data_IF_455524751976
#
_entry.id   IF_455524751976
#
_cell.length_a   1.000
_cell.length_b   1.000
_cell.length_c   1.000
_cell.angle_alpha   90.00
_cell.angle_beta   90.00
_cell.angle_gamma   90.00
#
_symmetry.space_group_name_H-M   'P 1'
#
loop_
_entity.id
_entity.type
_entity.pdbx_description
1 polymer ?
#
# COMPACT_ATOMS: atom_id res chain seq x y z
N UNK A 1 -30.43 -25.94 0.73
CA UNK A 1 -28.85 -25.72 -0.12
C UNK A 1 -27.93 -26.12 0.10
N UNK A 2 -27.41 -27.33 0.18
CA UNK A 2 -26.26 -27.80 1.04
C UNK A 2 -24.95 -26.61 0.19
N UNK A 3 -24.26 -25.98 0.55
CA UNK A 3 -23.10 -25.21 -0.05
C UNK A 3 -21.71 -26.10 -0.07
N UNK A 4 -21.34 -26.94 -0.71
CA UNK A 4 -20.53 -27.38 -0.90
C UNK A 4 -19.01 -26.49 -0.34
N UNK A 5 -17.95 -26.81 0.75
CA UNK A 5 -17.17 -26.80 0.92
C UNK A 5 -16.20 -26.82 0.15
N UNK A 6 -15.96 -25.50 -0.89
CA UNK A 6 -14.59 -26.07 -1.80
C UNK A 6 -13.94 -24.55 -0.36
N UNK A 7 -12.86 -24.63 0.51
CA UNK A 7 -12.20 -23.84 0.92
C UNK A 7 -11.27 -22.97 0.01
N UNK A 8 -11.93 -21.72 -0.35
CA UNK A 8 -10.98 -20.55 -1.45
C UNK A 8 -10.42 -20.51 -0.84
N UNK A 9 -8.71 -20.40 -1.18
CA UNK A 9 -7.90 -19.68 -0.65
C UNK A 9 -6.90 -18.43 -1.49
N UNK A 10 -6.59 -18.07 -0.79
CA UNK A 10 -5.95 -16.53 -1.60
C UNK A 10 -4.01 -16.93 -1.47
N UNK A 11 -3.45 -16.48 -2.49
CA UNK A 11 -2.07 -16.69 -2.07
C UNK A 11 -1.20 -15.64 -2.42
N UNK A 12 -0.06 -15.46 -2.14
CA UNK A 12 1.48 -14.76 -2.15
C UNK A 12 2.07 -15.66 -3.27
N UNK A 13 2.79 -14.51 -4.44
CA UNK A 13 3.34 -15.10 -5.10
C UNK A 13 4.53 -14.16 -5.05
N UNK A 14 5.42 -14.72 -5.54
CA UNK A 14 7.10 -14.73 -5.68
C UNK A 14 7.60 -14.58 -7.33
N UNK A 15 8.04 -13.52 -7.53
CA UNK A 15 8.53 -13.06 -9.00
C UNK A 15 10.04 -13.17 -8.24
N UNK A 16 11.36 -14.06 -9.32
CA UNK A 16 12.45 -13.69 -9.29
C UNK A 16 12.97 -13.09 -10.18
N UNK A 17 13.61 -12.04 -10.33
CA UNK A 17 14.46 -11.18 -10.82
C UNK A 17 14.92 -12.18 -12.43
N UNK A 18 14.46 -11.50 -13.39
CA UNK A 18 15.61 -12.41 -14.47
C UNK A 18 16.41 -12.89 -14.71
N UNK A 19 17.44 -13.72 -14.96
CA UNK A 19 18.76 -14.27 -14.67
C UNK A 19 19.51 -13.01 -15.78
N UNK A 20 20.92 -12.46 -14.76
CA UNK A 20 21.49 -11.97 -15.94
C UNK A 20 21.83 -12.01 -17.20
N UNK A 21 21.88 -11.59 -18.13
CA UNK A 21 22.29 -11.86 -19.64
C UNK A 21 23.44 -12.56 -19.36
N UNK A 22 23.52 -14.37 -20.15
CA UNK A 22 24.45 -14.91 -20.35
C UNK A 22 25.33 -13.77 -20.97
N UNK A 23 26.64 -13.49 -20.81
CA UNK A 23 27.68 -13.19 -21.88
C UNK A 23 28.75 -13.83 -23.37
N UNK A 24 27.25 -14.33 -23.91
CA UNK A 24 27.93 -15.08 -24.61
C UNK A 24 29.26 -14.75 -26.12
N UNK A 25 30.24 -15.25 -25.47
CA UNK A 25 31.82 -14.48 -26.12
C UNK A 25 30.96 -14.48 -27.59
N UNK A 26 31.62 -13.42 -27.49
CA UNK A 26 31.38 -12.83 -29.34
C UNK A 26 32.24 -13.34 -30.35
N UNK A 27 32.09 -14.38 -30.45
CA UNK A 27 32.57 -14.99 -31.83
C UNK A 27 31.63 -15.32 -32.90
N UNK A 28 31.74 -14.38 -34.04
CA UNK A 28 30.36 -14.76 -34.99
C UNK A 28 29.62 -14.14 -34.78
N UNK A 29 29.14 -12.89 -35.04
CA UNK A 29 28.86 -12.06 -35.93
C UNK A 29 26.73 -12.41 -36.19
N UNK A 30 26.06 -12.96 -35.23
CA UNK A 30 24.68 -12.65 -35.65
C UNK A 30 24.39 -11.89 -33.77
N UNK A 31 23.75 -11.10 -33.67
CA UNK A 31 23.30 -9.80 -32.76
C UNK A 31 21.83 -10.76 -32.43
N UNK A 32 22.05 -11.96 -31.55
CA UNK A 32 20.50 -12.82 -31.11
C UNK A 32 20.51 -11.29 -29.60
N UNK A 33 19.99 -10.59 -30.09
CA UNK A 33 18.98 -10.11 -28.73
C UNK A 33 18.85 -11.15 -27.75
N UNK A 34 19.17 -11.73 -26.43
CA UNK A 34 18.77 -12.87 -25.56
C UNK A 34 17.48 -12.57 -24.91
N UNK A 35 16.50 -13.17 -25.30
CA UNK A 35 14.94 -12.53 -25.04
C UNK A 35 15.18 -13.31 -23.40
N UNK A 36 15.20 -12.19 -22.27
CA UNK A 36 15.17 -12.46 -21.06
C UNK A 36 13.90 -13.21 -20.48
N UNK A 37 14.45 -14.58 -20.35
CA UNK A 37 12.93 -15.53 -19.50
C UNK A 37 12.57 -15.08 -18.32
N UNK A 38 11.24 -14.40 -18.11
CA UNK A 38 10.77 -14.31 -16.53
C UNK A 38 10.61 -15.85 -16.45
N UNK A 39 11.45 -16.02 -14.88
CA UNK A 39 11.15 -17.25 -14.14
C UNK A 39 8.76 -17.25 -13.82
N UNK A 40 8.65 -18.44 -13.67
CA UNK A 40 6.95 -18.42 -13.69
C UNK A 40 6.61 -17.80 -12.53
N UNK A 41 5.75 -17.04 -12.07
CA UNK A 41 5.46 -17.03 -10.32
C UNK A 41 5.63 -18.18 -9.85
N UNK A 42 6.28 -17.89 -8.42
CA UNK A 42 6.17 -18.99 -7.62
C UNK A 42 4.96 -18.91 -6.32
N UNK A 43 4.42 -19.63 -6.03
CA UNK A 43 3.25 -19.42 -4.82
C UNK A 43 3.96 -19.96 -3.41
N UNK A 44 4.65 -19.39 -2.74
CA UNK A 44 4.93 -19.19 -1.67
C UNK A 44 4.59 -18.96 -0.46
N UNK A 45 3.26 -18.35 -0.47
CA UNK A 45 2.22 -18.36 0.63
C UNK A 45 0.86 -18.42 0.47
N UNK A 46 -0.08 -19.07 1.32
CA UNK A 46 -1.94 -19.27 1.11
C UNK A 46 -1.92 -18.79 2.13
N UNK A 47 -3.60 -18.20 2.06
CA UNK A 47 -4.28 -18.04 3.60
C UNK A 47 -5.89 -18.05 3.31
N UNK A 48 -6.60 -18.08 4.21
CA UNK A 48 -8.16 -18.32 3.74
C UNK A 48 -8.75 -17.57 3.14
N UNK A 49 -9.14 -17.33 1.91
CA UNK A 49 -9.95 -16.28 1.27
C UNK A 49 -10.83 -15.26 2.17
N UNK A 50 -11.84 -16.53 3.10
CA UNK A 50 -12.77 -15.88 3.71
C UNK A 50 -12.11 -14.59 5.33
N UNK A 51 -10.80 -14.52 5.50
CA UNK A 51 -10.23 -13.37 6.29
C UNK A 51 -9.99 -12.22 5.77
N UNK A 52 -10.04 -11.56 4.53
CA UNK A 52 -10.16 -10.46 4.04
C UNK A 52 -10.13 -10.58 2.82
N UNK A 53 -11.10 -9.21 1.96
CA UNK A 53 -11.14 -8.58 0.66
C UNK A 53 -9.99 -7.97 0.21
N UNK A 54 -9.79 -8.10 -0.77
CA UNK A 54 -9.09 -7.27 -1.98
C UNK A 54 -7.68 -6.37 -1.15
N UNK A 55 -6.65 -8.33 -0.98
CA UNK A 55 -5.68 -8.29 -0.40
C UNK A 55 -4.73 -7.64 -0.72
N UNK A 56 -3.73 -6.81 -0.15
CA UNK A 56 -2.49 -5.78 -1.08
C UNK A 56 -1.14 -6.06 -0.06
N UNK A 57 -0.34 -6.09 -0.59
CA UNK A 57 1.19 -6.03 0.34
C UNK A 57 1.22 -5.24 0.30
N UNK A 58 2.16 -4.58 1.17
CA UNK A 58 3.12 -2.82 1.50
C UNK A 58 4.12 -3.54 2.29
N UNK A 59 4.95 -3.25 1.81
CA UNK A 59 6.34 -2.74 2.19
C UNK A 59 6.62 -2.44 3.61
N UNK A 60 6.92 -2.80 4.73
CA UNK A 60 7.17 -2.33 5.78
C UNK A 60 8.31 -2.32 6.82
N UNK A 61 9.65 -1.61 6.17
CA UNK A 61 10.89 -1.92 6.44
C UNK A 61 11.54 -3.55 6.35
N UNK A 62 11.97 -4.07 7.35
CA UNK A 62 12.54 -5.73 6.97
C UNK A 62 11.45 -6.65 7.07
N UNK A 63 9.71 -6.05 6.56
CA UNK A 63 8.31 -6.89 6.46
C UNK A 63 7.52 -6.77 5.59
N UNK A 64 7.45 -7.79 5.36
CA UNK A 64 5.95 -7.08 3.81
C UNK A 64 4.61 -7.78 4.88
N UNK A 65 3.50 -7.01 4.71
CA UNK A 65 2.45 -6.95 4.93
C UNK A 65 1.35 -7.39 4.17
N UNK A 66 -0.09 -8.20 4.47
CA UNK A 66 -0.74 -8.80 3.52
C UNK A 66 -1.72 -7.83 4.38
N UNK A 67 -2.39 -6.77 3.81
CA UNK A 67 -3.52 -6.10 4.39
C UNK A 67 -4.98 -6.36 3.61
N UNK A 68 -6.24 -6.20 4.08
CA UNK A 68 -7.27 -6.05 3.80
C UNK A 68 -8.71 -5.69 4.46
N UNK A 69 -9.23 -5.23 4.04
CA UNK A 69 -10.84 -5.61 4.53
C UNK A 69 -11.48 -6.71 5.24
N UNK A 70 -11.96 -6.84 6.40
CA UNK A 70 -13.26 -8.00 6.56
C UNK A 70 -14.29 -8.16 5.30
N UNK A 71 -14.38 -6.85 5.09
CA UNK A 71 -15.98 -6.75 4.19
C UNK A 71 -15.70 -5.56 3.46
N UNK A 72 -17.14 -5.30 2.55
CA UNK A 72 -17.17 -4.11 1.80
C UNK A 72 -17.25 -2.74 2.56
N UNK A 73 -17.55 -3.36 3.38
CA UNK A 73 -17.74 -1.24 4.57
C UNK A 73 -16.08 -1.03 4.53
N UNK A 74 -15.43 -1.75 4.64
CA UNK A 74 -14.03 -1.08 4.78
C UNK A 74 -13.58 -0.88 6.52
N UNK A 75 -14.31 -1.21 7.36
CA UNK A 75 -14.94 -0.53 8.81
C UNK A 75 -14.04 -1.35 9.40
N UNK A 76 -13.54 -2.72 8.88
CA UNK A 76 -12.46 -3.36 9.86
C UNK A 76 -11.90 -4.12 8.44
N UNK A 77 -10.12 -3.77 9.04
CA UNK A 77 -9.15 -4.22 8.51
C UNK A 77 -8.37 -5.72 9.30
N UNK A 78 -7.80 -6.31 8.20
CA UNK A 78 -6.76 -7.73 8.88
C UNK A 78 -5.16 -7.22 8.00
N UNK A 79 -4.63 -7.15 9.15
CA UNK A 79 -3.12 -7.57 8.76
C UNK A 79 -2.53 -8.45 9.47
N UNK A 80 -1.69 -9.12 8.10
CA UNK A 80 -0.86 -10.24 8.59
C UNK A 80 0.53 -9.70 8.22
N UNK A 81 1.50 -10.48 9.11
CA UNK A 81 2.78 -10.24 8.76
C UNK A 81 3.24 -11.59 7.66
N UNK A 82 3.36 -11.73 6.09
CA UNK A 82 3.95 -12.94 5.66
C UNK A 82 4.69 -13.70 6.07
N UNK A 83 5.81 -13.25 6.99
CA UNK A 83 6.41 -14.24 7.65
C UNK A 83 5.73 -15.17 8.62
N UNK A 84 4.53 -14.56 9.49
CA UNK A 84 3.41 -15.32 10.32
C UNK A 84 2.84 -16.11 9.18
N UNK A 85 2.35 -16.36 8.08
CA UNK A 85 2.05 -17.23 7.21
C UNK A 85 3.13 -18.32 6.76
N UNK A 86 3.95 -17.54 6.36
CA UNK A 86 5.41 -18.85 5.42
C UNK A 86 5.66 -19.72 7.32
N UNK A 87 5.92 -19.22 7.74
CA UNK A 87 6.09 -19.68 9.26
C UNK A 87 5.06 -20.66 9.60
N UNK A 88 3.36 -20.39 9.44
CA UNK A 88 2.40 -21.40 9.61
C UNK A 88 2.70 -22.04 8.66
N UNK A 89 2.79 -21.95 7.41
CA UNK A 89 2.64 -23.41 6.33
C UNK A 89 3.98 -24.34 6.92
N UNK A 90 4.90 -24.24 7.52
CA UNK A 90 6.12 -25.27 7.57
C UNK A 90 5.85 -25.59 9.15
N UNK A 91 4.81 -24.80 10.04
CA UNK A 91 4.20 -25.97 10.79
C UNK A 91 2.84 -25.71 11.48
N UNK A 92 2.02 -26.03 10.66
CA UNK A 92 0.78 -26.08 10.97
C UNK A 92 0.09 -26.58 12.48
N UNK A 93 0.62 -27.51 12.97
CA UNK A 93 0.18 -27.62 14.30
C UNK A 93 0.34 -26.31 15.77
N UNK A 94 1.10 -25.63 14.94
CA UNK A 94 1.11 -24.12 15.56
C UNK A 94 0.19 -23.09 15.78
N UNK A 95 -0.83 -22.65 17.06
CA UNK A 95 -1.84 -21.94 16.88
C UNK A 95 -1.27 -20.52 17.23
N UNK A 96 -1.07 -20.18 15.32
CA UNK A 96 -0.42 -18.72 15.42
C UNK A 96 -1.83 -17.86 15.03
N UNK A 97 -2.23 -17.24 15.85
CA UNK A 97 -3.29 -15.82 15.06
C UNK A 97 -2.41 -15.56 13.83
N UNK A 98 -2.65 -15.22 13.00
CA UNK A 98 -1.81 -14.95 11.39
C UNK A 98 -3.08 -13.59 11.34
N UNK A 99 -3.19 -12.67 12.24
CA UNK A 99 -3.85 -11.23 11.84
C UNK A 99 -2.95 -11.28 13.42
N UNK A 100 -1.95 -9.80 13.10
CA UNK A 100 -1.15 -9.33 14.11
C UNK A 100 -1.95 -7.86 14.70
N UNK A 101 -2.01 -7.40 15.30
CA UNK A 101 -2.30 -6.28 16.37
C UNK A 101 -1.25 -5.42 16.23
N UNK A 102 -0.12 -5.85 16.13
CA UNK A 102 0.91 -4.64 16.12
C UNK A 102 1.86 -4.71 15.19
N UNK A 103 2.12 -3.63 14.39
CA UNK A 103 3.15 -3.24 13.24
C UNK A 103 4.28 -2.58 13.86
N UNK A 104 4.47 -2.11 15.68
CA UNK A 104 5.60 -1.17 15.90
C UNK A 104 5.09 0.61 16.18
N UNK A 105 6.43 0.98 15.74
CA UNK A 105 6.38 2.41 15.17
C UNK A 105 5.92 2.88 14.12
N UNK A 106 5.08 2.31 13.19
CA UNK A 106 4.86 2.42 11.76
C UNK A 106 3.19 2.70 11.51
N UNK A 107 3.11 3.70 11.16
CA UNK A 107 1.68 3.66 10.11
C UNK A 107 1.74 3.57 8.46
N UNK A 108 0.99 2.63 8.73
CA UNK A 108 0.17 2.28 7.33
C UNK A 108 -0.71 3.27 6.49
N UNK A 109 -0.20 3.78 4.99
CA UNK A 109 -1.23 4.48 4.74
C UNK A 109 -1.70 3.17 3.64
N UNK A 110 -3.63 3.35 3.43
CA UNK A 110 -3.81 1.98 3.03
C UNK A 110 -4.47 2.07 2.03
N UNK A 111 -4.54 2.68 0.72
CA UNK A 111 -5.09 2.65 -0.40
C UNK A 111 -5.59 2.02 -1.64
N UNK A 112 -5.52 3.11 -2.55
CA UNK A 112 -4.66 3.00 -4.17
C UNK A 112 -3.72 2.44 -4.52
N UNK A 113 -2.55 3.01 -3.67
CA UNK A 113 -1.29 2.55 -3.49
C UNK A 113 -1.30 2.44 -1.98
N UNK A 114 -0.31 1.35 -1.06
CA UNK A 114 0.18 1.85 -0.14
C UNK A 114 1.49 1.56 0.72
N UNK A 115 1.46 2.50 1.34
CA UNK A 115 2.96 2.58 1.91
C UNK A 115 3.13 2.54 3.78
N UNK A 116 4.42 2.14 4.03
CA UNK A 116 4.42 1.90 5.39
C UNK A 116 5.20 3.32 5.70
N UNK A 117 4.94 4.12 7.00
CA UNK A 117 5.79 5.18 7.39
C UNK A 117 6.22 4.85 8.99
N UNK A 118 7.50 4.85 9.22
CA UNK A 118 7.64 4.94 10.41
C UNK A 118 7.80 6.31 10.78
N UNK A 119 6.92 6.31 12.32
CA UNK A 119 7.37 7.44 13.34
C UNK A 119 9.07 7.59 13.83
N UNK A 120 9.34 6.73 13.46
CA UNK A 120 11.30 7.15 13.94
C UNK A 120 11.57 7.99 12.76
N UNK A 121 12.53 8.49 13.42
CA UNK A 121 13.12 9.80 12.57
C UNK A 121 12.62 11.52 12.32
N UNK A 122 11.89 11.52 13.19
CA UNK A 122 11.62 12.91 13.87
C UNK A 122 10.49 13.63 12.33
N UNK A 123 9.39 12.74 12.10
CA UNK A 123 8.45 13.04 11.32
C UNK A 123 6.68 13.72 12.43
N UNK A 124 6.98 14.62 12.61
CA UNK A 124 5.88 15.24 13.25
C UNK A 124 4.54 14.44 13.23
N UNK A 125 3.57 14.00 13.95
CA UNK A 125 2.00 13.98 14.01
C UNK A 125 1.97 12.41 12.81
N UNK A 126 2.95 11.72 13.04
CA UNK A 126 2.40 10.12 12.33
C UNK A 126 2.05 9.35 13.38
N UNK A 127 0.77 8.63 13.12
CA UNK A 127 0.37 7.92 14.63
C UNK A 127 1.19 6.13 14.39
N UNK A 128 1.93 5.91 15.38
CA UNK A 128 2.07 4.80 15.77
C UNK A 128 0.54 3.54 15.28
N UNK A 129 1.55 2.51 15.28
CA UNK A 129 0.39 1.47 15.45
C UNK A 129 -1.22 0.81 14.81
N UNK A 130 -1.03 2.03 13.43
CA UNK A 130 -2.31 2.20 12.79
C UNK A 130 -2.27 2.28 11.35
N UNK A 131 -3.56 2.34 10.82
CA UNK A 131 -3.74 2.36 9.32
C UNK A 131 -4.43 3.12 8.91
N UNK A 132 -3.88 4.72 8.21
CA UNK A 132 -4.82 5.75 7.47
C UNK A 132 -5.58 4.70 6.54
N UNK A 133 -6.63 5.12 6.40
CA UNK A 133 -7.90 4.74 5.35
C UNK A 133 -7.78 5.59 3.60
N UNK A 134 -6.71 5.52 3.44
CA UNK A 134 -6.49 6.51 1.87
C UNK A 134 -7.70 6.27 0.66
N UNK A 135 -8.44 5.33 1.29
CA UNK A 135 -9.44 4.62 -0.14
C UNK A 135 -10.72 4.96 -0.21
N UNK A 136 -11.39 4.87 0.93
CA UNK A 136 -12.93 5.10 1.60
C UNK A 136 -12.86 5.67 2.43
N UNK A 137 -13.06 7.62 1.55
CA UNK A 137 -13.79 8.66 1.83
C UNK A 137 -14.71 9.13 2.46
N UNK A 138 -15.70 8.36 2.71
CA UNK A 138 -16.76 9.50 3.38
C UNK A 138 -16.58 10.84 3.91
N UNK A 139 -16.66 12.01 3.69
CA UNK A 139 -16.48 12.61 4.10
C UNK A 139 -14.75 13.45 5.02
N UNK A 140 -14.62 12.43 5.69
CA UNK A 140 -13.45 12.70 6.50
C UNK A 140 -12.02 11.23 5.85
N UNK A 141 -11.18 11.71 6.05
CA UNK A 141 -10.26 10.67 6.76
C UNK A 141 -10.07 9.92 7.59
N UNK A 142 -9.77 8.68 7.56
CA UNK A 142 -9.98 7.84 8.98
C UNK A 142 -8.63 7.10 9.12
N UNK A 143 -8.78 7.07 10.19
CA UNK A 143 -7.53 5.88 11.08
C UNK A 143 -7.88 5.09 11.78
N UNK A 144 -7.49 3.31 11.49
CA UNK A 144 -7.77 2.47 12.25
C UNK A 144 -6.68 2.05 13.18
N UNK A 145 -6.97 1.89 14.41
CA UNK A 145 -6.16 1.45 15.34
C UNK A 145 -5.73 0.14 15.52
N UNK A 146 -4.88 -0.38 15.65
CA UNK A 146 -4.69 -2.22 15.09
C UNK A 146 -4.68 -2.51 16.46
N UNK A 147 -4.20 -2.04 17.66
CA UNK A 147 -4.08 -2.74 18.71
C UNK A 147 -5.29 -3.00 19.00
N UNK A 148 -6.80 -2.29 19.27
CA UNK A 148 -8.06 -2.33 19.84
C UNK A 148 -9.13 -2.07 18.41
N UNK A 149 -8.84 -2.06 17.04
CA UNK A 149 -9.75 -1.98 16.06
C UNK A 149 -10.64 -0.91 16.13
N UNK A 150 -10.11 -0.11 16.57
CA UNK A 150 -11.04 1.39 16.16
C UNK A 150 -10.53 2.12 15.19
N UNK A 151 -11.40 3.03 15.31
CA UNK A 151 -11.77 3.54 13.96
C UNK A 151 -11.76 5.65 14.85
N UNK A 152 -10.76 6.17 13.80
CA UNK A 152 -11.33 7.49 14.10
C UNK A 152 -11.05 8.59 12.96
N UNK A 153 -11.05 10.11 13.36
CA UNK A 153 -10.37 10.97 12.32
C UNK A 153 -8.86 11.14 12.70
N UNK A 154 -8.39 10.93 11.30
CA UNK A 154 -6.73 10.95 10.88
C UNK A 154 -6.38 12.48 11.10
N UNK A 155 -7.24 13.09 9.86
CA UNK A 155 -6.78 14.67 10.02
C UNK A 155 -7.99 15.49 10.12
N UNK A 156 -7.98 17.02 10.37
CA UNK A 156 -8.65 17.34 9.79
C UNK A 156 -9.09 18.24 8.93
N UNK A 157 -10.21 18.48 7.92
CA UNK A 157 -10.45 18.88 7.05
C UNK A 157 -10.92 17.77 5.57
N UNK A 158 -11.46 17.95 4.58
CA UNK A 158 -12.20 17.31 3.64
C UNK A 158 -10.81 17.38 2.51
N UNK A 159 -10.27 15.90 2.24
CA UNK A 159 -9.03 15.94 1.28
C UNK A 159 -9.83 15.29 0.17
N UNK A 160 -11.28 15.28 0.04
CA UNK A 160 -11.82 14.18 -1.39
C UNK A 160 -12.28 15.29 -2.43
N UNK A 161 -13.50 16.05 -1.52
CA UNK A 161 -13.51 17.70 -2.45
C UNK A 161 -12.92 18.69 -2.79
N UNK A 162 -12.42 19.03 -1.43
CA UNK A 162 -11.48 20.03 -1.85
C UNK A 162 -10.28 19.74 -1.69
N UNK A 163 -8.78 20.78 -1.79
CA UNK A 163 -7.67 20.64 -1.33
C UNK A 163 -7.87 20.82 0.46
N UNK A 164 -6.77 20.05 0.52
CA UNK A 164 -6.73 20.44 2.05
C UNK A 164 -6.64 21.91 2.52
N UNK A 165 -6.85 22.35 3.64
CA UNK A 165 -6.55 23.58 3.58
C UNK A 165 -5.02 23.85 4.46
N UNK A 166 -4.06 25.08 3.74
CA UNK A 166 -2.89 25.37 4.47
C UNK A 166 -2.95 25.81 6.00
N UNK A 167 -2.13 25.51 6.83
CA UNK A 167 -1.14 24.89 6.48
C UNK A 167 -0.86 23.11 6.48
N UNK A 168 -0.68 22.48 5.53
CA UNK A 168 -0.66 20.84 5.10
C UNK A 168 0.39 20.48 6.14
N UNK A 169 -0.09 19.34 6.83
CA UNK A 169 0.22 18.35 7.69
C UNK A 169 0.60 17.16 6.84
N UNK A 170 2.15 16.73 7.37
CA UNK A 170 2.89 15.64 6.61
C UNK A 170 1.99 14.10 6.32
N UNK A 171 0.78 13.90 7.00
CA UNK A 171 0.28 13.09 6.97
C UNK A 171 -0.66 13.57 5.33
N UNK A 172 -0.97 14.78 5.41
CA UNK A 172 -1.71 15.14 4.36
C UNK A 172 -1.39 14.92 2.75
N UNK A 173 -0.10 14.61 3.11
CA UNK A 173 0.95 14.85 2.11
C UNK A 173 1.13 13.22 1.41
N UNK A 174 1.22 12.46 2.26
CA UNK A 174 0.99 10.79 2.61
C UNK A 174 0.20 10.46 1.94
N UNK A 175 -1.05 10.75 2.17
CA UNK A 175 -2.45 10.25 2.02
C UNK A 175 -2.17 10.78 0.16
N UNK A 176 -2.09 12.40 -0.14
CA UNK A 176 -1.74 12.55 -1.29
C UNK A 176 -1.00 11.55 -2.45
N UNK A 177 -0.28 10.63 -1.91
CA UNK A 177 0.78 9.70 -1.98
C UNK A 177 -0.02 8.28 -2.25
N UNK A 178 -0.81 8.05 -1.51
CA UNK A 178 -1.99 7.00 -1.67
C UNK A 178 -2.78 7.47 -2.58
N UNK A 179 -3.33 8.62 -2.93
CA UNK A 179 -4.43 8.82 -3.48
C UNK A 179 -4.47 9.48 -4.73
N UNK A 180 -4.57 9.06 -6.04
CA UNK A 180 -4.19 9.79 -7.04
C UNK A 180 -4.92 10.86 -8.01
N UNK A 181 -5.61 10.88 -6.75
CA UNK A 181 -6.81 12.51 -7.60
C UNK A 181 -6.54 13.65 -7.17
N UNK A 182 -5.67 13.87 -5.78
CA UNK A 182 -5.28 14.85 -5.81
C UNK A 182 -3.32 14.77 -5.15
N UNK A 183 -2.87 16.55 -5.59
CA UNK A 183 -1.12 16.16 -4.88
C UNK A 183 -0.72 17.67 -4.46
N UNK A 184 -0.35 17.66 -3.58
CA UNK A 184 0.24 18.85 -2.68
C UNK A 184 0.37 20.68 -3.35
N UNK A 185 0.75 20.18 -4.93
CA UNK A 185 1.14 20.64 -5.79
C UNK A 185 0.32 21.41 -6.82
N UNK A 186 -0.83 21.07 -6.88
CA UNK A 186 -1.86 20.81 -7.79
C UNK A 186 -2.70 19.81 -8.53
N UNK A 187 -3.75 19.83 -8.92
CA UNK A 187 -4.61 18.46 -9.53
C UNK A 187 -3.99 17.44 -10.45
N UNK A 188 -3.22 16.52 -10.12
CA UNK A 188 -2.54 15.27 -10.68
C UNK A 188 -3.95 14.99 -11.77
N UNK A 189 -3.31 14.62 -13.13
CA UNK A 189 -4.43 14.30 -14.29
C UNK A 189 -5.24 12.66 -13.64
N UNK A 190 -6.35 12.51 -13.33
CA UNK A 190 -6.69 11.23 -13.16
C UNK A 190 -7.68 11.40 -13.82
N UNK A 191 -8.49 9.92 -14.60
CA UNK A 191 -9.97 9.70 -15.48
C UNK A 191 -11.07 10.74 -14.99
N UNK A 192 -11.06 10.38 -13.76
CA UNK A 192 -12.25 11.50 -13.31
C UNK A 192 -12.50 13.26 -13.06
N UNK A 193 -10.97 13.66 -12.78
CA UNK A 193 -10.67 15.15 -13.01
C UNK A 193 -10.22 15.58 -14.42
N UNK A 194 -10.34 16.38 -15.12
CA UNK A 194 -9.79 17.25 -16.18
C UNK A 194 -9.19 18.30 -15.29
N UNK A 195 -7.79 18.21 -15.12
CA UNK A 195 -7.24 19.63 -14.56
C UNK A 195 -7.22 20.67 -15.35
N UNK A 196 -7.95 21.95 -15.75
CA UNK A 196 -7.28 22.84 -16.17
C UNK A 196 -5.69 23.76 -15.86
N UNK A 197 -5.06 22.95 -16.38
CA UNK A 197 -3.56 23.13 -16.33
C UNK A 197 -3.20 25.07 -16.76
N UNK A 198 -3.41 25.75 -16.35
CA UNK A 198 -2.91 26.82 -16.65
C UNK A 198 -0.80 27.17 -16.23
N UNK A 199 -0.51 26.70 -17.11
CA UNK A 199 1.17 27.10 -16.90
C UNK A 199 1.25 28.65 -16.51
N UNK A 200 2.02 28.46 -14.91
CA UNK A 200 2.52 29.26 -14.48
C UNK A 200 3.32 30.25 -14.93
N UNK A 201 3.07 31.70 -15.73
CA UNK A 201 3.57 32.63 -16.56
C UNK A 201 5.07 32.75 -15.53
N UNK A 202 6.28 32.73 -15.53
CA UNK A 202 7.39 32.58 -14.79
C UNK A 202 8.12 34.09 -15.26
N UNK A 203 6.35 35.08 -14.97
CA UNK A 203 7.09 36.91 -15.57
C UNK A 203 6.82 37.60 -13.85
N UNK A 204 6.89 37.07 -12.91
CA UNK A 204 7.14 37.53 -11.26
C UNK A 204 8.14 36.85 -10.21
N UNK A 205 9.46 36.28 -10.92
CA UNK A 205 10.62 36.31 -9.80
C UNK A 205 12.02 37.18 -10.41
N UNK A 206 11.03 38.40 -9.69
CA UNK A 206 12.00 39.73 -10.00
C UNK A 206 12.95 39.29 -8.61
N UNK A 207 14.10 39.22 -8.80
CA UNK A 207 15.43 38.65 -7.98
C UNK A 207 15.65 40.37 -7.65
N UNK A 208 15.82 40.87 -6.45
CA UNK A 208 15.68 42.24 -5.80
C UNK A 208 17.24 42.97 -6.58
N UNK A 209 17.08 43.90 -6.22
CA UNK A 209 18.26 44.70 -5.87
C UNK A 209 17.67 45.77 -4.87
#
# INVERSE_FOLDING_TARGET
>A
MAYRDGSKVSGVQRLDPPPPPLVLNEQDGSSATAKAVLSQPQMIATFPSRLMILPQLVDCDDQILVVGSTDLSRSRLVVIRLADILLHRQRPTTVVSLTTSDIGDHCLFFGMRSLAVSSKGGLPSIPRNTVILCDSIPGHLQQYNLADGTLSPACDGDIVRTPPPSPHSIVHHLVTCCYRYFWNKGLIYCTRTKPTWTTKNNKHLRFGA
#
